data_IF_673774493918
#
_entry.id   IF_673774493918
#
_cell.length_a   1.000
_cell.length_b   1.000
_cell.length_c   1.000
_cell.angle_alpha   90.00
_cell.angle_beta   90.00
_cell.angle_gamma   90.00
#
_symmetry.space_group_name_H-M   'P 1'
#
loop_
_entity.id
_entity.type
_entity.pdbx_description
1 polymer ?
#
# COMPACT_ATOMS: atom_id res chain seq x y z
N UNK A 1 11.43 -51.28 50.90
CA UNK A 1 10.09 -51.02 51.00
C UNK A 1 9.69 -50.70 49.45
N UNK A 2 8.59 -51.61 49.27
CA UNK A 2 8.22 -51.60 47.63
C UNK A 2 7.80 -50.37 47.72
N UNK A 3 7.79 -49.61 46.37
CA UNK A 3 6.69 -50.05 45.24
C UNK A 3 7.38 -50.00 43.66
N UNK A 4 6.90 -50.38 42.43
CA UNK A 4 7.27 -50.39 41.16
C UNK A 4 6.25 -49.31 40.99
N UNK A 5 6.17 -48.77 39.86
CA UNK A 5 5.69 -48.99 38.58
C UNK A 5 6.40 -48.08 37.09
N UNK A 6 6.56 -49.34 36.39
CA UNK A 6 6.74 -48.46 34.83
C UNK A 6 5.59 -48.82 34.23
N UNK A 7 5.30 -47.91 32.86
CA UNK A 7 4.34 -47.80 31.69
C UNK A 7 5.19 -47.33 30.86
N UNK A 8 5.20 -47.55 29.95
CA UNK A 8 5.12 -47.10 28.43
C UNK A 8 3.75 -47.70 27.86
N UNK A 9 3.66 -46.81 27.04
CA UNK A 9 2.32 -47.00 26.09
C UNK A 9 2.49 -45.57 25.39
N UNK A 10 2.11 -45.25 23.73
CA UNK A 10 2.13 -45.86 22.42
C UNK A 10 0.25 -46.24 22.20
N UNK A 11 -0.37 -44.84 22.44
CA UNK A 11 -1.45 -44.97 21.63
C UNK A 11 -1.71 -43.69 21.51
N UNK A 12 -2.76 -43.08 20.93
CA UNK A 12 -3.76 -43.66 20.07
C UNK A 12 -3.74 -42.05 18.78
N UNK A 13 -4.00 -43.00 17.46
CA UNK A 13 -5.21 -42.22 16.22
C UNK A 13 -5.81 -43.20 15.28
N UNK A 14 -6.52 -42.94 16.02
CA UNK A 14 -7.83 -44.58 15.87
C UNK A 14 -8.70 -43.54 14.82
N UNK A 15 -8.54 -44.02 13.88
CA UNK A 15 -9.72 -44.15 12.59
C UNK A 15 -10.64 -44.95 12.63
N UNK A 16 -11.78 -45.34 13.59
CA UNK A 16 -13.00 -45.87 13.13
C UNK A 16 -14.38 -44.57 13.43
N UNK A 17 -15.16 -44.29 12.11
CA UNK A 17 -16.41 -44.99 12.11
C UNK A 17 -16.93 -45.43 11.01
N UNK A 18 -17.50 -46.39 11.07
CA UNK A 18 -18.59 -47.54 10.04
C UNK A 18 -19.83 -47.08 9.73
N UNK A 19 -20.29 -46.45 8.71
CA UNK A 19 -21.60 -46.87 8.19
C UNK A 19 -22.54 -46.92 8.87
N UNK A 20 -23.88 -46.24 8.16
CA UNK A 20 -24.80 -46.77 8.46
C UNK A 20 -25.93 -45.97 6.98
N UNK A 21 -25.97 -46.26 5.59
CA UNK A 21 -26.79 -45.38 4.62
C UNK A 21 -27.31 -47.17 4.30
N UNK A 22 -28.33 -47.44 4.70
CA UNK A 22 -29.37 -48.17 4.20
C UNK A 22 -30.06 -47.57 3.02
N UNK A 23 -30.69 -48.40 1.95
CA UNK A 23 -30.76 -47.66 0.34
C UNK A 23 -32.72 -47.34 0.80
N UNK A 24 -32.93 -46.86 0.25
CA UNK A 24 -34.54 -46.68 -0.86
C UNK A 24 -34.97 -44.93 -1.10
N UNK A 25 -34.67 -44.74 -2.70
CA UNK A 25 -35.74 -43.95 -2.89
C UNK A 25 -36.13 -42.82 -2.88
N UNK A 26 -35.41 -41.57 -4.09
CA UNK A 26 -36.69 -40.81 -4.24
C UNK A 26 -35.69 -39.06 -4.32
N UNK A 27 -35.34 -39.02 -5.75
CA UNK A 27 -35.20 -37.82 -6.48
C UNK A 27 -33.96 -36.72 -6.13
N UNK A 28 -32.96 -36.72 -5.80
CA UNK A 28 -31.80 -35.83 -5.59
C UNK A 28 -31.65 -34.59 -6.55
N UNK A 29 -32.21 -33.62 -5.97
CA UNK A 29 -31.31 -31.98 -6.19
C UNK A 29 -31.35 -31.38 -5.43
N UNK A 30 -29.53 -31.63 -5.30
CA UNK A 30 -28.59 -30.90 -4.40
C UNK A 30 -27.75 -31.73 -4.13
N UNK A 31 -26.43 -31.21 -3.39
CA UNK A 31 -25.47 -31.85 -3.02
C UNK A 31 -24.62 -33.09 -3.92
N UNK A 32 -24.15 -32.53 -4.92
CA UNK A 32 -22.47 -33.16 -5.22
C UNK A 32 -22.09 -31.99 -6.24
N UNK A 33 -21.46 -31.05 -5.58
CA UNK A 33 -20.56 -29.82 -6.65
C UNK A 33 -19.45 -30.05 -5.20
N UNK A 34 -18.55 -30.83 -5.04
CA UNK A 34 -17.74 -30.83 -4.51
C UNK A 34 -16.51 -32.03 -4.37
N UNK A 35 -16.31 -32.25 -5.48
CA UNK A 35 -15.29 -33.67 -5.55
C UNK A 35 -14.99 -33.74 -7.02
N UNK A 36 -14.97 -33.23 -7.62
CA UNK A 36 -14.14 -33.38 -9.56
C UNK A 36 -13.56 -32.14 -9.50
N UNK A 37 -12.35 -31.82 -8.82
CA UNK A 37 -11.58 -31.33 -9.27
C UNK A 37 -9.93 -31.03 -9.46
N UNK A 38 -9.58 -32.79 -9.19
CA UNK A 38 -8.35 -33.33 -8.96
C UNK A 38 -8.32 -34.47 -10.14
N UNK A 39 -7.12 -34.22 -10.77
CA UNK A 39 -7.07 -35.02 -12.33
C UNK A 39 -7.50 -34.65 -14.38
N UNK A 40 -6.83 -33.52 -14.28
CA UNK A 40 -6.92 -34.13 -15.67
C UNK A 40 -5.74 -32.44 -16.34
N UNK A 41 -4.16 -33.32 -16.20
CA UNK A 41 -3.37 -31.93 -16.97
C UNK A 41 -2.00 -33.15 -17.49
N UNK A 42 -2.65 -34.11 -18.58
CA UNK A 42 -1.56 -34.83 -19.09
C UNK A 42 -1.94 -34.71 -20.25
N UNK A 43 -1.86 -33.60 -21.43
CA UNK A 43 -1.95 -33.87 -22.53
C UNK A 43 -0.13 -33.20 -23.42
N UNK A 44 0.55 -34.24 -23.82
CA UNK A 44 1.57 -34.21 -24.61
C UNK A 44 1.10 -33.94 -26.01
N UNK A 45 1.47 -32.97 -26.57
CA UNK A 45 1.84 -32.58 -27.71
C UNK A 45 2.43 -33.83 -28.93
N UNK A 46 1.91 -34.12 -29.56
CA UNK A 46 2.47 -34.62 -30.65
C UNK A 46 2.21 -34.25 -32.03
N UNK A 47 3.03 -34.32 -32.91
CA UNK A 47 2.93 -33.33 -33.95
C UNK A 47 3.53 -32.05 -34.70
N UNK A 48 4.26 -31.80 -35.53
CA UNK A 48 4.82 -30.80 -36.45
C UNK A 48 3.53 -29.46 -36.50
N UNK A 49 3.61 -28.30 -35.76
CA UNK A 49 3.59 -26.88 -35.95
C UNK A 49 3.59 -26.18 -34.95
N UNK A 50 5.11 -26.24 -34.55
CA UNK A 50 5.13 -25.17 -33.60
C UNK A 50 5.72 -23.75 -34.36
N UNK A 51 5.05 -22.98 -34.86
CA UNK A 51 5.23 -21.62 -35.02
C UNK A 51 4.47 -20.56 -35.43
N UNK A 52 4.27 -19.26 -34.71
CA UNK A 52 3.40 -18.30 -35.32
C UNK A 52 2.21 -17.87 -34.26
N UNK A 53 2.34 -18.07 -32.92
CA UNK A 53 1.43 -16.40 -32.26
C UNK A 53 1.76 -16.20 -31.29
N UNK A 54 3.37 -16.01 -30.62
CA UNK A 54 3.38 -15.06 -29.65
C UNK A 54 2.81 -13.59 -29.36
N UNK A 55 1.60 -13.03 -29.05
CA UNK A 55 0.85 -12.20 -28.33
C UNK A 55 0.19 -12.63 -27.35
N UNK A 56 0.59 -11.59 -26.27
CA UNK A 56 0.15 -11.93 -24.73
C UNK A 56 -1.12 -11.44 -24.74
N UNK A 57 -1.82 -12.23 -24.21
CA UNK A 57 -2.45 -12.10 -22.89
C UNK A 57 -2.53 -12.09 -21.53
N UNK A 58 -2.51 -11.49 -21.02
CA UNK A 58 -2.45 -10.83 -19.83
C UNK A 58 -3.90 -10.70 -19.71
N UNK A 59 -5.13 -11.75 -18.88
CA UNK A 59 -6.34 -11.49 -18.02
C UNK A 59 -6.42 -13.11 -17.86
N UNK A 60 -5.94 -13.43 -16.25
CA UNK A 60 -6.95 -14.20 -15.35
C UNK A 60 -5.97 -13.88 -14.00
N UNK A 61 -6.39 -13.34 -13.65
CA UNK A 61 -6.39 -13.49 -12.00
C UNK A 61 -7.50 -12.81 -11.12
N UNK A 62 -8.65 -13.72 -11.09
CA UNK A 62 -9.77 -13.31 -10.36
C UNK A 62 -9.74 -14.89 -9.10
N UNK A 63 -9.44 -14.77 -8.38
CA UNK A 63 -9.99 -15.09 -7.05
C UNK A 63 -9.95 -14.15 -5.65
N UNK A 64 -10.74 -13.06 -5.45
CA UNK A 64 -10.05 -12.34 -5.26
C UNK A 64 -10.36 -12.68 -3.45
N UNK A 65 -9.18 -12.60 -2.78
CA UNK A 65 -8.98 -11.57 -1.39
C UNK A 65 -7.90 -10.83 -2.21
N UNK A 66 -8.55 -9.05 -1.81
CA UNK A 66 -7.77 -8.22 -1.73
C UNK A 66 -6.52 -7.97 -0.96
N UNK A 67 -5.57 -8.48 -1.76
CA UNK A 67 -3.72 -8.21 -0.98
C UNK A 67 -3.83 -6.74 -1.25
N UNK A 68 -4.31 -6.05 -0.48
CA UNK A 68 -4.46 -4.54 -0.61
C UNK A 68 -2.96 -3.99 -0.87
N UNK A 69 -2.83 -3.29 -2.02
CA UNK A 69 -1.26 -3.30 -3.09
C UNK A 69 -1.22 -2.27 -1.60
N UNK A 70 0.26 -2.28 -0.89
CA UNK A 70 0.53 -1.19 0.11
C UNK A 70 0.66 0.47 -0.49
N UNK A 71 1.72 -0.11 -1.80
CA UNK A 71 1.66 0.85 -2.68
C UNK A 71 0.46 1.24 -3.79
N UNK A 72 0.44 2.44 -4.31
CA UNK A 72 -1.09 2.92 -5.06
C UNK A 72 -1.22 2.00 -6.23
N UNK A 73 -1.94 1.90 -6.97
CA UNK A 73 -1.76 0.98 -8.08
C UNK A 73 -1.11 1.88 -9.27
N UNK A 74 -0.34 0.69 -10.06
CA UNK A 74 0.47 1.53 -10.91
C UNK A 74 1.83 2.06 -10.41
N UNK A 75 2.00 2.86 -9.35
CA UNK A 75 3.22 3.25 -8.39
C UNK A 75 4.25 2.28 -8.23
N UNK A 76 5.61 2.42 -8.86
CA UNK A 76 6.25 1.62 -9.11
C UNK A 76 7.47 2.23 -8.01
N UNK A 77 7.90 1.85 -6.56
CA UNK A 77 8.68 2.58 -5.41
C UNK A 77 10.31 2.26 -5.90
N UNK A 78 11.08 3.17 -5.79
CA UNK A 78 12.81 3.03 -5.85
C UNK A 78 13.30 2.29 -4.80
N UNK A 79 14.36 1.71 -5.40
CA UNK A 79 15.47 0.81 -4.27
C UNK A 79 16.63 1.79 -4.93
N UNK A 80 17.72 1.74 -4.26
CA UNK A 80 19.24 2.41 -4.12
C UNK A 80 20.28 1.75 -3.03
N UNK A 81 21.33 1.64 -3.45
CA UNK A 81 22.12 1.28 -2.67
C UNK A 81 22.95 2.22 -2.16
N UNK A 82 23.50 3.27 -0.96
CA UNK A 82 24.18 4.27 -0.88
C UNK A 82 25.43 4.07 -1.35
N UNK A 83 25.98 2.94 -1.28
CA UNK A 83 27.56 2.82 -1.93
C UNK A 83 27.61 3.03 -3.32
N UNK A 84 26.74 3.01 -3.99
CA UNK A 84 26.60 3.42 -5.45
C UNK A 84 26.73 4.78 -5.41
N UNK A 85 25.75 5.57 -5.11
CA UNK A 85 26.19 7.24 -4.74
C UNK A 85 27.31 7.52 -4.11
N UNK A 86 28.16 6.70 -3.65
CA UNK A 86 29.51 7.23 -2.68
C UNK A 86 29.13 7.59 -1.07
N UNK A 87 27.77 7.37 -0.81
CA UNK A 87 27.68 7.30 0.21
C UNK A 87 27.80 6.22 1.46
N UNK A 88 29.17 6.04 2.11
CA UNK A 88 29.21 4.83 2.89
C UNK A 88 29.68 4.74 4.48
N UNK A 89 29.20 4.00 5.39
CA UNK A 89 29.01 4.05 6.66
C UNK A 89 29.54 2.52 7.39
N UNK A 90 30.27 2.79 8.45
CA UNK A 90 30.34 1.50 9.36
C UNK A 90 29.37 0.95 9.74
N UNK A 91 29.16 -0.62 11.32
CA UNK A 91 27.99 -0.97 11.16
C UNK A 91 27.19 0.01 12.36
N UNK A 92 27.58 1.15 12.75
CA UNK A 92 26.92 2.11 13.66
C UNK A 92 26.23 2.64 12.94
N UNK A 93 25.00 2.38 12.64
CA UNK A 93 24.15 3.52 12.81
C UNK A 93 23.18 4.13 13.98
N UNK A 94 23.45 3.52 14.96
CA UNK A 94 22.84 4.16 16.19
C UNK A 94 21.20 2.86 15.89
N UNK A 95 21.40 1.67 15.70
CA UNK A 95 20.29 1.61 15.57
C UNK A 95 19.06 1.31 14.29
N UNK A 96 18.10 0.82 14.15
CA UNK A 96 17.31 0.37 12.77
C UNK A 96 16.51 2.20 12.43
N UNK A 97 16.62 2.63 13.17
CA UNK A 97 16.01 3.97 13.54
C UNK A 97 16.81 5.33 12.91
N UNK A 98 18.28 5.22 13.22
CA UNK A 98 19.20 5.62 12.78
C UNK A 98 19.62 5.09 11.00
N UNK A 99 19.69 3.77 11.10
CA UNK A 99 19.49 3.64 9.62
C UNK A 99 18.87 3.94 8.55
N UNK A 100 17.39 3.87 8.79
CA UNK A 100 16.43 4.85 8.18
C UNK A 100 16.46 6.20 8.16
N UNK A 101 17.07 6.58 9.05
CA UNK A 101 17.67 8.32 8.73
C UNK A 101 18.50 8.53 7.86
N UNK A 102 19.48 7.66 7.88
CA UNK A 102 20.94 7.38 6.92
C UNK A 102 20.22 7.35 5.42
N UNK A 103 19.19 6.82 5.39
CA UNK A 103 18.79 6.30 4.28
C UNK A 103 17.88 7.36 3.44
N UNK A 104 17.38 8.64 4.17
CA UNK A 104 16.33 9.52 4.36
C UNK A 104 17.44 10.68 3.61
N UNK A 105 18.12 10.66 4.40
CA UNK A 105 19.42 12.16 4.31
C UNK A 105 19.85 11.48 3.21
N UNK A 106 20.13 10.69 2.33
CA UNK A 106 21.14 10.31 1.47
C UNK A 106 19.97 9.83 0.37
N UNK A 107 19.02 10.21 0.11
CA UNK A 107 17.77 10.13 -1.05
C UNK A 107 19.00 10.69 -2.19
N UNK A 108 19.36 10.21 -3.45
CA UNK A 108 20.00 10.72 -4.75
C UNK A 108 18.80 11.26 -5.36
N UNK A 109 19.60 12.11 -6.01
CA UNK A 109 19.09 13.45 -6.91
C UNK A 109 18.47 12.80 -8.34
N UNK A 110 18.65 11.63 -8.16
CA UNK A 110 17.68 10.62 -9.32
C UNK A 110 16.24 10.52 -9.38
N UNK A 111 16.39 10.29 -8.16
CA UNK A 111 14.80 10.29 -7.38
C UNK A 111 14.05 12.01 -6.46
N UNK A 112 12.23 11.50 -6.96
CA UNK A 112 12.18 12.74 -5.48
C UNK A 112 12.41 12.64 -4.43
N UNK A 113 12.69 13.84 -3.81
CA UNK A 113 13.16 13.45 -2.52
C UNK A 113 12.28 13.62 -1.63
N UNK A 114 10.77 13.34 -1.60
CA UNK A 114 9.89 13.57 -0.91
C UNK A 114 9.69 12.13 -0.63
N UNK A 115 10.23 11.25 -0.98
CA UNK A 115 10.00 10.05 -1.09
C UNK A 115 10.32 9.41 0.47
N UNK A 116 9.68 8.85 1.11
CA UNK A 116 10.49 7.86 2.55
C UNK A 116 10.95 6.63 2.49
N UNK A 117 12.06 6.45 3.04
CA UNK A 117 13.08 5.43 3.02
C UNK A 117 13.40 4.85 3.83
N UNK A 118 13.08 3.14 4.11
CA UNK A 118 14.20 2.51 5.28
C UNK A 118 15.26 1.63 4.82
N UNK A 119 15.78 1.37 5.53
CA UNK A 119 16.96 0.82 5.39
C UNK A 119 17.11 -0.97 5.46
N UNK A 120 17.01 -1.64 4.53
CA UNK A 120 17.01 -3.10 4.38
C UNK A 120 18.11 -3.75 4.53
N UNK A 121 18.35 -3.82 6.38
CA UNK A 121 18.94 -4.30 7.21
C UNK A 121 18.00 -5.05 8.18
N UNK A 122 18.46 -6.33 9.08
CA UNK A 122 17.61 -6.82 10.01
C UNK A 122 18.81 -6.74 11.46
N UNK A 123 17.82 -6.62 12.77
CA UNK A 123 18.66 -6.85 13.65
C UNK A 123 18.19 -8.19 14.31
N UNK A 124 16.99 -8.92 14.04
CA UNK A 124 16.34 -10.03 14.40
C UNK A 124 15.25 -9.89 15.78
N UNK A 125 15.15 -8.57 16.05
CA UNK A 125 14.38 -7.70 16.63
C UNK A 125 13.14 -7.04 16.28
N UNK A 126 14.22 -5.82 16.16
CA UNK A 126 13.50 -4.45 15.69
C UNK A 126 13.13 -4.52 14.34
N UNK A 127 13.59 -5.12 13.37
CA UNK A 127 13.51 -5.49 12.00
C UNK A 127 13.67 -6.76 11.93
N UNK A 128 12.69 -7.40 11.25
CA UNK A 128 13.01 -8.91 10.96
C UNK A 128 11.82 -9.16 9.67
N UNK A 129 12.89 -10.24 8.40
CA UNK A 129 11.94 -10.39 7.22
C UNK A 129 11.08 -11.07 7.57
N UNK A 130 11.67 -12.24 8.23
CA UNK A 130 10.76 -13.77 8.26
C UNK A 130 12.38 -14.09 9.28
N UNK A 131 11.19 -15.21 10.06
CA UNK A 131 11.95 -16.61 10.55
C UNK A 131 11.52 -17.77 10.28
N UNK A 132 11.43 -18.26 9.12
CA UNK A 132 11.26 -19.01 8.67
C UNK A 132 11.87 -19.37 6.99
N UNK A 133 11.30 -17.95 6.24
CA UNK A 133 11.81 -18.52 5.00
C UNK A 133 11.13 -17.14 4.01
N UNK A 134 11.67 -17.38 2.50
CA UNK A 134 11.11 -16.14 1.90
C UNK A 134 9.71 -16.09 1.11
N UNK A 135 8.79 -17.30 1.51
CA UNK A 135 7.55 -17.35 1.44
C UNK A 135 6.76 -17.20 2.22
N UNK A 136 7.20 -16.74 3.90
CA UNK A 136 6.27 -16.63 4.97
C UNK A 136 6.65 -15.29 5.53
N UNK A 137 5.45 -14.72 6.29
CA UNK A 137 5.24 -13.70 6.78
C UNK A 137 5.31 -14.22 8.43
N UNK A 138 5.97 -15.41 8.54
CA UNK A 138 5.81 -15.67 10.28
C UNK A 138 7.31 -14.96 11.16
N UNK A 139 6.96 -14.34 11.95
CA UNK A 139 8.35 -13.45 12.40
C UNK A 139 8.54 -12.09 11.84
N UNK A 140 7.55 -11.73 11.08
CA UNK A 140 8.13 -10.82 10.42
C UNK A 140 7.79 -9.09 11.31
N UNK A 141 8.89 -8.54 11.27
CA UNK A 141 8.75 -7.12 12.19
C UNK A 141 9.11 -6.08 11.34
N UNK A 142 8.46 -4.86 11.29
CA UNK A 142 9.30 -3.46 10.76
C UNK A 142 9.77 -3.50 9.05
N UNK A 143 9.65 -4.67 8.29
CA UNK A 143 10.06 -5.31 6.82
C UNK A 143 9.72 -4.29 5.88
N UNK A 144 10.81 -4.08 5.27
CA UNK A 144 10.56 -2.73 4.42
C UNK A 144 10.46 -2.52 2.74
N UNK A 145 10.11 -4.34 2.47
CA UNK A 145 9.63 -4.48 1.06
C UNK A 145 8.07 -4.79 1.09
N UNK A 146 7.12 -4.67 0.42
CA UNK A 146 5.35 -4.74 0.25
C UNK A 146 5.54 -6.01 -0.46
N UNK A 147 4.34 -6.65 0.29
CA UNK A 147 3.97 -7.67 -0.80
C UNK A 147 3.86 -7.51 -2.75
N UNK A 148 3.95 -8.35 -3.39
CA UNK A 148 3.51 -8.25 -4.80
C UNK A 148 3.65 -6.93 -5.52
N UNK A 149 4.72 -6.56 -4.68
CA UNK A 149 5.15 -5.35 -5.35
C UNK A 149 6.38 -5.29 -5.65
N UNK A 150 6.24 -4.31 -7.10
CA UNK A 150 7.41 -4.41 -8.21
C UNK A 150 8.22 -3.20 -7.69
N UNK A 151 9.75 -3.19 -7.76
CA UNK A 151 10.71 -2.02 -7.61
C UNK A 151 11.19 -1.99 -8.60
N UNK A 152 11.52 -0.55 -9.03
CA UNK A 152 12.87 0.26 -9.53
C UNK A 152 13.39 0.53 -8.93
N UNK A 153 14.95 0.12 -10.25
CA UNK A 153 16.18 1.13 -9.55
C UNK A 153 16.13 2.43 -9.89
N UNK A 154 16.77 3.30 -8.90
CA UNK A 154 16.97 5.28 -8.91
C UNK A 154 18.29 5.06 -9.70
N UNK A 155 19.22 4.04 -9.97
CA UNK A 155 20.06 4.92 -10.95
C UNK A 155 19.62 4.99 -12.57
N UNK A 156 19.22 4.19 -12.59
CA UNK A 156 18.16 4.17 -14.24
C UNK A 156 17.15 3.79 -14.82
N UNK A 157 16.36 3.16 -13.81
CA UNK A 157 14.33 3.19 -13.79
C UNK A 157 14.32 1.75 -13.99
N UNK A 158 15.62 0.73 -14.00
CA UNK A 158 15.37 -0.15 -14.74
C UNK A 158 14.92 -1.21 -13.37
N UNK A 159 13.71 -2.32 -13.88
CA UNK A 159 12.86 -3.18 -12.95
C UNK A 159 13.62 -4.31 -12.15
N UNK A 160 14.11 -4.03 -10.51
CA UNK A 160 14.96 -4.79 -10.26
C UNK A 160 14.24 -6.51 -9.62
N UNK A 161 12.97 -6.09 -9.23
CA UNK A 161 12.01 -7.44 -8.55
C UNK A 161 11.10 -7.06 -8.96
N UNK A 162 9.79 -8.16 -8.41
CA UNK A 162 8.54 -8.06 -7.97
C UNK A 162 8.77 -9.36 -6.95
N UNK A 163 8.41 -8.64 -5.45
CA UNK A 163 8.33 -9.87 -4.62
C UNK A 163 6.82 -10.51 -4.27
N UNK A 164 7.34 -11.41 -3.60
CA UNK A 164 6.46 -12.53 -3.87
C UNK A 164 5.31 -11.61 -2.43
N UNK A 165 3.98 -12.77 -2.27
CA UNK A 165 2.97 -12.20 -1.15
C UNK A 165 3.60 -12.04 0.01
N UNK A 166 4.71 -12.24 0.57
CA UNK A 166 5.61 -12.34 2.08
C UNK A 166 6.33 -11.01 1.94
N UNK A 167 6.52 -10.13 0.42
CA UNK A 167 7.31 -9.08 0.40
C UNK A 167 9.18 -8.97 0.33
N UNK A 168 9.06 -10.42 -0.31
CA UNK A 168 10.70 -11.29 -0.26
C UNK A 168 10.83 -11.64 -2.42
N UNK A 169 11.67 -11.60 -2.47
CA UNK A 169 12.21 -12.53 -3.77
C UNK A 169 12.60 -13.95 -3.30
N UNK A 170 12.49 -15.44 -3.91
CA UNK A 170 12.72 -16.50 -3.60
C UNK A 170 14.34 -16.95 -4.53
N UNK A 171 15.23 -17.04 -3.84
CA UNK A 171 15.91 -17.43 -4.54
C UNK A 171 16.42 -19.06 -4.70
N UNK A 172 15.53 -19.34 -4.58
CA UNK A 172 15.52 -21.18 -4.77
C UNK A 172 15.88 -21.56 -6.14
N UNK A 173 16.05 -22.38 -6.53
CA UNK A 173 16.11 -23.08 -7.90
C UNK A 173 17.30 -22.43 -8.71
N UNK A 174 17.99 -21.25 -8.25
CA UNK A 174 18.34 -20.27 -9.22
C UNK A 174 18.22 -19.43 -9.97
N UNK A 175 16.71 -18.97 -9.29
CA UNK A 175 16.25 -17.94 -9.10
C UNK A 175 16.85 -16.69 -8.78
N UNK A 176 16.72 -15.43 -10.08
CA UNK A 176 17.65 -14.37 -10.07
C UNK A 176 16.53 -13.38 -10.15
N UNK A 177 16.95 -11.99 -9.36
CA UNK A 177 16.20 -10.61 -9.81
C UNK A 177 16.71 -10.31 -11.16
N UNK A 178 15.62 -9.50 -12.01
CA UNK A 178 15.75 -9.31 -12.87
C UNK A 178 17.18 -7.92 -13.16
N UNK A 179 17.06 -7.25 -12.03
CA UNK A 179 18.51 -6.28 -12.18
C UNK A 179 18.91 -6.32 -10.69
N UNK A 180 20.34 -6.18 -10.58
CA UNK A 180 20.84 -5.88 -9.17
C UNK A 180 20.31 -3.86 -8.55
N UNK A 181 20.29 -4.07 -7.35
CA UNK A 181 20.05 -2.80 -6.68
C UNK A 181 20.89 -1.73 -7.14
N UNK A 182 22.16 -1.86 -7.37
CA UNK A 182 23.14 -1.01 -8.32
C UNK A 182 24.31 -1.26 -9.56
N UNK A 183 24.25 -0.14 -10.12
CA UNK A 183 25.31 -0.28 -11.29
C UNK A 183 26.71 -0.83 -10.49
N UNK A 184 27.25 0.31 -9.96
CA UNK A 184 28.57 0.22 -9.62
C UNK A 184 29.56 -0.56 -8.66
N UNK A 185 30.14 -1.55 -9.86
CA UNK A 185 30.72 -2.74 -9.62
C UNK A 185 31.14 -2.93 -7.59
N UNK A 186 31.40 -1.85 -6.96
CA UNK A 186 32.18 -1.84 -5.68
C UNK A 186 30.57 -1.40 -4.63
N UNK A 187 30.31 -1.80 -5.09
CA UNK A 187 28.77 -1.14 -4.38
C UNK A 187 28.57 -2.48 -3.41
N UNK A 188 28.49 -2.20 -2.18
CA UNK A 188 28.15 -3.39 -1.19
C UNK A 188 26.57 -2.46 -0.18
N UNK A 189 26.41 -3.46 0.77
CA UNK A 189 25.85 -3.26 1.89
C UNK A 189 25.89 -4.16 3.14
N UNK A 190 25.45 -3.43 4.12
CA UNK A 190 25.04 -4.06 5.72
C UNK A 190 23.88 -4.63 5.17
N UNK A 191 23.91 -6.35 5.72
CA UNK A 191 22.33 -6.92 5.68
C UNK A 191 21.81 -7.17 7.08
N UNK A 192 22.59 -8.00 7.28
CA UNK A 192 21.96 -9.14 8.22
C UNK A 192 21.22 -10.34 8.29
N UNK A 193 21.26 -10.32 6.60
CA UNK A 193 20.30 -10.93 6.58
C UNK A 193 20.91 -12.69 5.86
N UNK A 194 20.45 -13.60 5.93
CA UNK A 194 20.72 -15.18 5.27
C UNK A 194 20.41 -15.26 3.71
N UNK A 195 20.55 -15.93 2.91
CA UNK A 195 20.32 -15.70 1.20
C UNK A 195 18.21 -16.37 1.70
N UNK A 196 18.30 -17.03 2.70
CA UNK A 196 16.53 -16.67 2.99
C UNK A 196 15.94 -16.06 3.46
N UNK A 197 16.41 -14.52 3.62
CA UNK A 197 15.89 -13.90 4.46
C UNK A 197 15.59 -13.91 6.16
N UNK A 198 16.19 -15.01 6.35
CA UNK A 198 16.50 -14.52 8.21
C UNK A 198 17.47 -14.06 8.66
N UNK A 199 17.78 -13.64 10.20
CA UNK A 199 18.56 -13.22 10.67
C UNK A 199 19.31 -14.28 10.72
N UNK A 200 20.89 -13.72 9.96
CA UNK A 200 21.95 -14.34 9.83
C UNK A 200 22.64 -14.90 11.46
N UNK A 201 22.65 -15.37 11.91
CA UNK A 201 23.58 -15.83 13.45
C UNK A 201 24.67 -17.00 13.03
N UNK A 202 25.38 -16.43 14.22
CA UNK A 202 26.65 -17.18 14.24
C UNK A 202 27.04 -17.79 15.70
N UNK A 203 27.09 -18.61 16.16
CA UNK A 203 27.01 -19.51 17.02
C UNK A 203 25.32 -19.31 18.31
N UNK A 204 24.47 -18.68 17.39
CA UNK A 204 23.40 -18.35 17.75
C UNK A 204 23.41 -16.83 18.10
N UNK A 205 24.09 -15.94 17.56
CA UNK A 205 24.37 -14.77 17.91
C UNK A 205 24.34 -13.44 16.60
N UNK A 206 23.26 -12.69 16.70
CA UNK A 206 22.98 -12.45 15.37
C UNK A 206 23.99 -11.53 15.15
N UNK A 207 24.37 -11.30 13.61
CA UNK A 207 26.11 -10.61 13.20
C UNK A 207 25.21 -9.23 12.63
N UNK A 208 25.04 -8.74 13.07
CA UNK A 208 24.57 -6.95 12.96
C UNK A 208 25.06 -6.06 13.82
N UNK A 209 26.48 -5.90 13.96
CA UNK A 209 27.08 -4.93 15.17
C UNK A 209 26.05 -4.57 16.17
N UNK A 210 26.02 -5.86 17.13
CA UNK A 210 25.15 -5.23 18.21
C UNK A 210 23.81 -4.12 17.65
N UNK A 211 23.16 -4.88 17.04
CA UNK A 211 21.48 -4.56 16.32
C UNK A 211 22.18 -2.87 15.84
N UNK A 212 23.05 -2.62 15.08
CA UNK A 212 23.95 -1.39 14.61
C UNK A 212 24.10 -0.38 15.22
N UNK A 213 24.83 -0.67 16.66
CA UNK A 213 24.63 0.23 17.51
C UNK A 213 26.15 0.25 17.90
N UNK A 214 27.12 -0.35 16.88
CA UNK A 214 28.80 -0.44 17.33
C UNK A 214 29.11 -0.61 16.21
N UNK A 215 30.60 0.32 16.38
CA UNK A 215 31.59 0.10 15.55
C UNK A 215 33.09 -0.47 16.05
N UNK A 216 32.85 -1.54 16.78
CA UNK A 216 34.10 -1.75 17.41
C UNK A 216 34.49 -2.76 16.45
N UNK A 217 36.01 -3.10 16.57
CA UNK A 217 36.78 -3.84 15.58
C UNK A 217 36.58 -5.33 15.93
N UNK A 218 36.20 -5.52 17.06
CA UNK A 218 36.12 -7.18 17.09
C UNK A 218 34.63 -7.81 17.21
N UNK A 219 33.65 -6.48 16.75
CA UNK A 219 32.53 -6.78 16.46
C UNK A 219 32.02 -6.71 15.16
N UNK A 220 31.10 -7.88 14.37
CA UNK A 220 30.88 -8.19 13.03
C UNK A 220 29.70 -8.16 12.55
N UNK A 221 29.33 -7.41 11.77
CA UNK A 221 28.11 -7.48 10.67
C UNK A 221 28.05 -8.40 9.73
N UNK A 222 26.60 -8.94 8.92
CA UNK A 222 26.94 -9.19 7.54
C UNK A 222 26.66 -8.46 6.34
N UNK A 223 27.15 -8.65 5.42
CA UNK A 223 27.62 -7.31 4.06
C UNK A 223 26.40 -8.59 2.71
N UNK A 224 26.04 -7.68 1.90
CA UNK A 224 25.76 -8.10 0.33
C UNK A 224 26.55 -7.76 -0.37
N UNK A 225 26.09 -8.16 -1.62
CA UNK A 225 26.77 -7.54 -3.11
C UNK A 225 25.86 -6.69 -3.77
N UNK A 226 25.37 -5.50 -3.59
CA UNK A 226 24.39 -4.55 -4.65
C UNK A 226 24.68 -4.79 -5.81
N UNK A 227 25.25 -5.09 -6.65
CA UNK A 227 25.36 -5.68 -7.57
C UNK A 227 24.86 -6.90 -7.97
N UNK A 228 24.81 -7.76 -7.53
CA UNK A 228 24.50 -9.42 -7.73
C UNK A 228 23.07 -9.13 -7.93
N UNK A 229 22.29 -10.42 -9.13
CA UNK A 229 21.29 -10.55 -9.29
C UNK A 229 20.73 -11.98 -8.33
N UNK A 230 21.62 -12.84 -7.88
CA UNK A 230 21.23 -13.69 -6.97
C UNK A 230 20.88 -13.49 -5.58
N UNK A 231 21.30 -14.82 -4.88
CA UNK A 231 21.35 -14.64 -3.75
C UNK A 231 22.32 -13.59 -2.68
N UNK A 232 23.36 -13.60 -3.25
CA UNK A 232 25.07 -12.83 -2.68
C UNK A 232 24.44 -10.95 -2.68
N UNK A 233 22.90 -10.99 -3.13
CA UNK A 233 22.17 -9.86 -2.98
C UNK A 233 22.06 -9.55 -1.15
N UNK A 234 21.80 -10.51 -0.82
CA UNK A 234 21.41 -10.34 0.91
C UNK A 234 22.68 -11.20 1.67
N UNK A 235 23.39 -12.43 1.51
CA UNK A 235 24.78 -12.73 1.43
C UNK A 235 25.82 -12.26 0.80
N UNK A 236 27.05 -11.77 0.72
CA UNK A 236 28.08 -12.24 0.08
C UNK A 236 28.95 -13.30 0.25
N UNK A 237 28.87 -14.71 -0.01
CA UNK A 237 29.48 -15.93 0.00
C UNK A 237 30.29 -15.95 -0.93
N UNK A 238 29.98 -16.31 -2.01
CA UNK A 238 30.30 -16.91 -3.48
C UNK A 238 31.45 -16.41 -3.64
N UNK A 239 31.54 -14.56 -3.90
CA UNK A 239 32.09 -13.83 -4.35
C UNK A 239 33.53 -13.59 -3.35
N UNK A 240 33.61 -14.25 -1.96
CA UNK A 240 34.32 -13.52 -1.18
C UNK A 240 34.93 -15.01 -0.57
N UNK A 241 34.63 -16.16 -1.19
CA UNK A 241 35.39 -17.43 -0.75
C UNK A 241 34.89 -17.40 0.59
N UNK A 242 33.59 -17.11 0.90
CA UNK A 242 32.77 -17.82 1.90
C UNK A 242 32.66 -17.10 3.21
N UNK A 243 33.49 -15.89 2.91
CA UNK A 243 33.99 -14.63 4.17
C UNK A 243 32.46 -13.54 4.43
N UNK A 244 31.64 -13.96 4.78
CA UNK A 244 30.20 -13.08 4.64
C UNK A 244 29.83 -11.77 5.88
N UNK A 245 31.30 -11.65 6.63
CA UNK A 245 31.03 -10.80 7.77
C UNK A 245 32.32 -9.94 7.39
N UNK A 246 32.23 -9.15 7.78
CA UNK A 246 33.44 -7.95 7.84
C UNK A 246 33.12 -6.92 9.10
N UNK A 247 34.16 -6.52 9.66
CA UNK A 247 34.29 -6.27 10.82
C UNK A 247 33.56 -4.87 10.93
N UNK A 248 32.45 -3.92 12.26
CA UNK A 248 31.70 -3.17 12.60
C UNK A 248 32.17 -1.43 12.10
N UNK A 249 33.82 -1.65 12.16
CA UNK A 249 34.07 -0.76 12.40
C UNK A 249 34.46 0.03 10.43
N UNK A 250 34.73 -0.90 9.61
CA UNK A 250 34.81 -0.37 8.27
C UNK A 250 33.83 0.19 7.16
N UNK A 251 34.02 0.82 6.82
CA UNK A 251 33.36 1.18 5.70
C UNK A 251 33.38 0.44 4.63
N UNK A 252 34.44 -0.26 4.62
CA UNK A 252 34.50 -1.47 3.34
C UNK A 252 35.37 -2.65 3.82
N UNK A 253 35.08 -3.82 2.82
CA UNK A 253 35.01 -5.19 3.09
C UNK A 253 36.66 -5.44 3.40
N UNK A 254 37.16 -6.09 3.47
CA UNK A 254 38.96 -6.87 3.30
C UNK A 254 38.20 -8.23 1.92
N UNK A 255 37.09 -8.28 1.97
CA UNK A 255 36.31 -9.44 1.21
C UNK A 255 35.80 -9.27 0.07
N UNK A 256 36.72 -8.94 -0.84
CA UNK A 256 35.84 -8.33 -2.52
C UNK A 256 35.80 -6.85 -2.54
N UNK A 257 35.67 -6.12 -3.91
CA UNK A 257 35.40 -4.75 -4.02
C UNK A 257 34.85 -3.70 -3.20
N UNK A 258 33.78 -4.44 -2.12
CA UNK A 258 32.42 -3.60 -1.74
C UNK A 258 32.43 -2.43 -0.32
N UNK A 259 32.59 -1.57 -1.03
CA UNK A 259 32.34 -0.53 -0.64
C UNK A 259 30.49 -0.79 0.26
N UNK A 260 30.96 -0.65 1.83
CA UNK A 260 29.51 -0.62 2.84
C UNK A 260 28.83 1.09 3.02
N UNK A 261 27.73 0.26 2.19
CA UNK A 261 26.41 1.31 2.31
C UNK A 261 25.53 0.67 3.63
N UNK A 262 24.06 1.07 2.89
CA UNK A 262 22.72 0.27 3.05
C UNK A 262 22.13 0.38 1.40
N UNK A 263 21.03 -0.49 1.80
CA UNK A 263 19.94 -0.71 0.19
C UNK A 263 19.03 -0.02 1.39
N UNK A 264 17.91 1.15 0.31
CA UNK A 264 17.44 1.81 1.18
C UNK A 264 16.12 1.56 -0.03
N UNK A 265 14.98 1.10 0.56
CA UNK A 265 13.69 0.70 0.15
C UNK A 265 12.41 1.90 0.18
N UNK A 266 12.29 2.79 -0.59
CA UNK A 266 11.00 3.42 -0.59
C UNK A 266 9.82 3.00 -0.30
N UNK A 267 8.91 3.40 0.51
CA UNK A 267 7.63 2.90 1.86
C UNK A 267 6.66 4.08 1.21
N UNK A 268 5.60 3.11 1.72
CA UNK A 268 4.27 3.72 0.89
C UNK A 268 4.48 5.25 1.91
N UNK A 269 3.49 6.11 1.28
CA UNK A 269 3.44 7.39 1.51
C UNK A 269 2.31 6.93 3.02
N UNK A 270 2.51 7.64 4.07
CA UNK A 270 1.44 7.45 5.11
C UNK A 270 0.30 7.97 4.77
N UNK A 271 -1.30 7.33 5.08
CA UNK A 271 -2.76 7.66 5.11
C UNK A 271 -2.95 9.13 5.39
N UNK A 272 -3.18 10.10 4.66
CA UNK A 272 -3.84 11.60 4.68
C UNK A 272 -5.25 11.52 5.67
N UNK A 273 -5.28 12.15 6.24
CA UNK A 273 -6.65 12.83 6.86
C UNK A 273 -7.76 12.64 5.66
N UNK A 274 -9.04 12.09 6.05
CA UNK A 274 -10.42 12.90 5.28
C UNK A 274 -11.27 13.08 6.52
N UNK A 275 -11.81 14.02 6.78
CA UNK A 275 -13.14 14.02 7.43
C UNK A 275 -14.08 15.08 6.77
N UNK A 276 -15.55 14.68 7.67
CA UNK A 276 -16.75 14.86 7.21
C UNK A 276 -17.40 16.04 8.39
N UNK A 277 -17.71 17.57 7.89
CA UNK A 277 -17.68 18.44 9.11
C UNK A 277 -19.01 18.55 9.81
N UNK A 278 -20.05 17.51 8.93
CA UNK A 278 -21.47 17.21 9.16
C UNK A 278 -21.11 16.26 10.68
N UNK A 279 -20.30 15.26 10.50
CA UNK A 279 -19.97 14.21 11.80
C UNK A 279 -19.93 14.52 12.58
N UNK A 280 -19.32 15.96 12.94
CA UNK A 280 -18.86 16.60 14.05
C UNK A 280 -20.49 17.52 14.05
N UNK A 281 -21.29 17.62 13.44
CA UNK A 281 -21.82 18.37 14.39
C UNK A 281 -21.85 19.76 13.58
N UNK A 282 -20.65 20.14 12.37
CA UNK A 282 -20.96 21.39 12.12
C UNK A 282 -21.28 21.51 10.78
N UNK A 283 -22.55 21.80 10.24
CA UNK A 283 -23.22 22.37 8.85
C UNK A 283 -22.77 23.58 8.17
N UNK A 284 -23.43 23.80 7.04
CA UNK A 284 -23.65 24.97 6.32
C UNK A 284 -23.96 25.01 5.58
N UNK A 285 -24.92 26.30 5.02
CA UNK A 285 -25.46 25.94 4.06
C UNK A 285 -24.45 26.56 2.62
N UNK A 286 -24.92 26.92 1.36
CA UNK A 286 -24.30 26.64 0.47
C UNK A 286 -23.50 28.00 0.18
N UNK A 287 -23.07 29.17 0.95
CA UNK A 287 -22.96 30.14 0.55
C UNK A 287 -21.49 29.86 1.25
N UNK A 288 -20.23 29.51 0.88
CA UNK A 288 -19.30 29.35 1.59
C UNK A 288 -18.08 30.72 1.37
N UNK A 289 -18.76 31.10 0.78
CA UNK A 289 -18.02 32.62 0.45
C UNK A 289 -16.93 32.09 -0.88
N UNK A 290 -17.32 31.17 -1.70
CA UNK A 290 -16.26 30.52 -2.92
C UNK A 290 -15.34 29.34 -2.40
N UNK A 291 -14.55 28.78 -3.23
CA UNK A 291 -14.07 27.75 -2.87
C UNK A 291 -13.18 28.38 -1.31
N UNK A 292 -12.29 29.26 -1.68
CA UNK A 292 -11.18 29.56 -0.92
C UNK A 292 -11.54 29.65 0.42
N UNK A 293 -12.95 30.20 0.63
CA UNK A 293 -13.94 30.27 1.68
C UNK A 293 -14.03 28.77 2.00
N UNK A 294 -14.54 28.03 1.53
CA UNK A 294 -15.33 26.23 1.76
C UNK A 294 -13.60 25.58 2.30
N UNK A 295 -12.44 26.25 1.93
CA UNK A 295 -11.28 25.90 2.30
C UNK A 295 -10.98 26.32 3.84
N UNK A 296 -10.56 27.67 4.17
CA UNK A 296 -10.96 28.22 4.74
C UNK A 296 -11.96 27.45 6.11
N UNK A 297 -13.14 27.32 5.81
CA UNK A 297 -14.16 26.20 6.50
C UNK A 297 -13.46 25.01 7.30
N UNK A 298 -12.67 24.28 6.16
CA UNK A 298 -12.05 23.17 6.59
C UNK A 298 -10.90 23.51 7.49
N UNK A 299 -10.24 24.01 6.84
CA UNK A 299 -9.18 24.44 7.92
C UNK A 299 -9.20 25.04 9.12
N UNK A 300 -10.56 25.63 9.52
CA UNK A 300 -10.91 26.09 10.94
C UNK A 300 -11.52 24.91 11.83
N UNK A 301 -11.91 23.48 11.44
CA UNK A 301 -12.74 22.76 11.83
C UNK A 301 -12.66 21.20 11.81
N UNK A 302 -10.72 21.41 12.07
CA UNK A 302 -10.26 19.95 12.02
C UNK A 302 -10.53 19.65 12.94
N UNK A 303 -10.94 18.35 13.16
CA UNK A 303 -10.96 17.30 14.24
C UNK A 303 -10.05 17.49 15.72
N UNK A 304 -10.20 17.07 16.79
CA UNK A 304 -9.37 17.09 18.09
C UNK A 304 -8.29 16.09 17.86
N UNK A 305 -8.54 14.78 17.53
CA UNK A 305 -8.38 13.68 17.16
C UNK A 305 -7.91 13.52 16.08
N UNK A 306 -7.49 14.36 14.99
CA UNK A 306 -6.57 14.63 13.95
C UNK A 306 -5.02 15.07 14.17
N UNK A 307 -3.90 14.42 14.09
CA UNK A 307 -2.61 15.13 14.86
C UNK A 307 -2.27 16.14 13.95
N UNK A 308 -2.02 17.30 15.03
CA UNK A 308 -1.19 18.33 14.03
C UNK A 308 -1.99 19.83 13.07
N UNK A 309 -1.35 20.48 12.77
CA UNK A 309 -1.69 21.90 11.71
C UNK A 309 -1.51 21.24 10.16
N UNK A 310 -2.07 20.38 9.69
CA UNK A 310 -2.31 20.19 8.08
C UNK A 310 -3.25 20.82 7.68
N UNK A 311 -2.78 21.74 6.07
CA UNK A 311 -3.48 21.71 5.23
C UNK A 311 -5.05 21.24 4.70
N UNK A 312 -5.66 21.22 4.99
CA UNK A 312 -7.13 21.14 4.74
C UNK A 312 -7.86 21.74 3.57
N UNK A 313 -7.87 21.12 2.13
CA UNK A 313 -8.86 21.43 1.33
C UNK A 313 -10.35 20.48 1.14
N UNK A 314 -11.55 21.55 1.29
CA UNK A 314 -12.77 20.84 0.69
C UNK A 314 -12.79 20.48 -0.21
N UNK A 315 -13.77 18.94 -0.19
CA UNK A 315 -13.58 18.30 -1.93
C UNK A 315 -14.97 18.76 -2.34
N UNK A 316 -15.28 19.50 -2.42
CA UNK A 316 -16.27 20.30 -4.12
C UNK A 316 -15.76 20.80 -5.01
N UNK A 317 -16.57 21.12 -6.32
CA UNK A 317 -15.98 21.64 -7.29
C UNK A 317 -17.06 22.44 -7.76
N UNK A 318 -16.42 23.53 -8.41
CA UNK A 318 -17.45 24.90 -9.22
C UNK A 318 -17.39 24.84 -10.59
N UNK A 319 -16.62 23.81 -11.33
CA UNK A 319 -16.27 23.94 -12.60
C UNK A 319 -15.55 24.75 -13.26
N UNK A 320 -14.27 25.61 -12.70
CA UNK A 320 -13.84 27.10 -12.77
C UNK A 320 -12.29 26.72 -11.59
N UNK A 321 -12.87 27.54 -10.68
CA UNK A 321 -11.56 27.39 -9.59
C UNK A 321 -11.60 25.96 -8.97
N UNK A 322 -12.30 25.59 -9.03
CA UNK A 322 -12.03 23.96 -8.67
C UNK A 322 -12.67 23.21 -9.62
N UNK A 323 -11.89 22.50 -10.55
CA UNK A 323 -12.27 21.25 -11.30
C UNK A 323 -11.44 19.46 -10.96
N UNK A 324 -12.27 18.45 -10.60
CA UNK A 324 -11.48 17.45 -10.80
C UNK A 324 -10.98 16.94 -11.63
N UNK A 325 -12.08 16.85 -12.72
CA UNK A 325 -11.78 16.45 -14.22
C UNK A 325 -12.83 16.96 -15.63
N UNK A 326 -12.52 17.12 -16.76
CA UNK A 326 -13.32 17.46 -17.17
C UNK A 326 -13.91 16.62 -18.18
N UNK A 327 -13.17 15.10 -17.86
CA UNK A 327 -13.24 14.14 -18.85
C UNK A 327 -13.95 12.36 -18.10
N UNK A 328 -13.20 12.51 -16.55
CA UNK A 328 -13.78 11.40 -16.14
C UNK A 328 -12.24 10.53 -14.94
N UNK A 329 -12.97 9.85 -14.20
CA UNK A 329 -12.00 9.62 -12.89
C UNK A 329 -10.17 9.26 -13.27
N UNK A 330 -10.42 8.41 -14.48
CA UNK A 330 -8.33 8.19 -14.70
C UNK A 330 -8.12 9.00 -15.40
N UNK A 331 -8.15 10.28 -15.46
CA UNK A 331 -7.84 11.57 -16.38
C UNK A 331 -7.90 13.06 -15.36
N UNK A 332 -6.59 13.30 -15.52
CA UNK A 332 -5.78 14.79 -14.96
C UNK A 332 -6.14 16.19 -16.45
N UNK A 333 -7.26 15.68 -17.07
CA UNK A 333 -7.31 16.20 -17.98
C UNK A 333 -8.43 17.42 -17.71
N UNK A 334 -8.05 18.94 -17.52
CA UNK A 334 -9.12 20.29 -17.01
C UNK A 334 -9.08 20.24 -15.58
N UNK A 335 -8.41 19.26 -14.92
CA UNK A 335 -8.14 19.43 -13.14
C UNK A 335 -7.52 20.95 -12.84
N UNK A 336 -7.96 21.59 -12.00
CA UNK A 336 -8.10 22.76 -11.66
C UNK A 336 -7.65 23.03 -9.92
N UNK A 337 -6.77 23.18 -9.20
CA UNK A 337 -6.89 23.39 -7.94
C UNK A 337 -7.52 21.81 -7.02
N UNK A 338 -7.44 20.78 -7.58
CA UNK A 338 -7.83 19.53 -7.22
C UNK A 338 -7.51 18.85 -5.64
N UNK A 339 -8.20 18.31 -4.95
CA UNK A 339 -7.92 18.36 -3.38
C UNK A 339 -7.47 16.86 -3.04
N UNK A 340 -7.54 15.88 -3.79
CA UNK A 340 -6.98 14.22 -3.57
C UNK A 340 -5.71 14.26 -4.08
N UNK A 341 -4.59 13.54 -4.01
CA UNK A 341 -3.20 13.82 -4.57
C UNK A 341 -3.43 11.73 -5.03
N UNK A 342 -2.91 11.82 -6.42
CA UNK A 342 -2.61 11.19 -7.18
C UNK A 342 -2.11 10.31 -6.07
N UNK A 343 -2.46 8.60 -6.01
CA UNK A 343 -1.79 7.57 -6.21
C UNK A 343 -1.41 7.78 -3.82
N UNK A 344 -3.14 8.10 -3.53
CA UNK A 344 -2.88 8.60 -1.85
C UNK A 344 -3.72 7.68 -1.00
N UNK A 345 -3.49 6.69 0.33
CA UNK A 345 -4.31 6.56 0.53
C UNK A 345 -4.89 7.55 1.56
N UNK A 346 -6.35 7.50 2.01
CA UNK A 346 -6.83 8.60 2.77
C UNK A 346 -7.72 7.86 3.71
N UNK A 347 -7.45 8.20 4.92
CA UNK A 347 -8.03 7.12 6.45
C UNK A 347 -9.24 8.30 6.87
N UNK A 348 -9.95 7.60 7.63
CA UNK A 348 -10.97 8.83 8.29
C UNK A 348 -10.52 9.03 9.39
N UNK A 349 -10.82 10.48 9.55
CA UNK A 349 -10.42 10.89 10.29
C UNK A 349 -11.54 10.08 12.49
N UNK A 350 -12.16 10.24 12.13
CA UNK A 350 -12.98 9.46 13.50
C UNK A 350 -12.37 8.05 14.06
N UNK A 351 -11.79 6.91 13.45
CA UNK A 351 -11.03 5.80 13.74
C UNK A 351 -10.16 5.46 13.29
N UNK A 352 -9.57 5.42 11.85
CA UNK A 352 -8.12 5.51 10.82
C UNK A 352 -8.70 4.66 10.18
N UNK A 353 -9.56 4.07 9.84
CA UNK A 353 -10.30 3.51 8.78
C UNK A 353 -9.78 3.71 7.56
N UNK A 354 -9.23 3.38 6.52
CA UNK A 354 -8.38 3.23 4.78
C UNK A 354 -10.22 3.77 4.45
N UNK A 355 -10.02 4.88 4.04
CA UNK A 355 -11.28 5.04 3.13
C UNK A 355 -11.28 4.37 1.92
N UNK A 356 -10.15 4.86 1.17
CA UNK A 356 -9.70 4.83 -0.05
C UNK A 356 -8.17 5.06 -0.80
N UNK A 357 -7.77 4.35 -1.55
CA UNK A 357 -6.33 5.06 -2.47
C UNK A 357 -7.21 5.03 -3.48
N UNK A 358 -6.71 6.57 -4.05
CA UNK A 358 -6.73 7.43 -5.29
C UNK A 358 -5.86 6.51 -6.28
N UNK A 359 -6.34 6.39 -7.24
CA UNK A 359 -5.53 6.50 -8.68
C UNK A 359 -4.69 7.23 -8.78
N UNK A 360 -3.10 7.30 -10.06
CA UNK A 360 -3.03 8.39 -10.86
C UNK A 360 -3.77 9.44 -11.40
N UNK A 361 -4.64 10.07 -11.35
CA UNK A 361 -4.91 11.02 -11.77
C UNK A 361 -5.53 11.57 -10.57
N UNK A 362 -6.06 10.74 -9.01
CA UNK A 362 -6.42 11.28 -7.81
C UNK A 362 -7.82 11.42 -7.61
N UNK A 363 -8.40 10.24 -8.29
CA UNK A 363 -9.62 9.69 -8.22
C UNK A 363 -10.15 8.31 -7.54
N UNK A 364 -11.20 8.01 -7.52
CA UNK A 364 -11.17 6.81 -7.40
C UNK A 364 -12.59 6.86 -8.53
N UNK A 365 -12.21 4.96 -9.42
CA UNK A 365 -13.27 4.87 -10.62
C UNK A 365 -13.80 3.90 -9.95
N UNK A 366 -15.66 4.17 -9.78
CA UNK A 366 -16.56 3.87 -9.61
C UNK A 366 -17.16 2.38 -10.77
N UNK A 367 -16.49 2.98 -12.29
CA UNK A 367 -17.00 2.14 -12.99
C UNK A 367 -16.69 0.48 -12.57
N UNK A 368 -17.64 -0.34 -13.17
CA UNK A 368 -17.57 -1.80 -12.89
C UNK A 368 -18.40 -2.23 -11.32
N UNK A 369 -19.06 -1.50 -10.69
CA UNK A 369 -19.37 -1.49 -9.73
C UNK A 369 -18.29 -1.60 -8.47
N UNK A 370 -17.24 -1.09 -8.79
CA UNK A 370 -16.06 -1.05 -7.80
C UNK A 370 -16.61 0.09 -6.42
N UNK A 371 -16.26 -0.09 -5.30
CA UNK A 371 -16.41 0.46 -4.14
C UNK A 371 -15.35 1.11 -3.75
N UNK A 372 -15.32 2.08 -2.71
CA UNK A 372 -14.57 2.54 -1.57
C UNK A 372 -14.53 1.33 -0.45
N UNK A 373 -13.24 1.21 0.04
CA UNK A 373 -13.22 0.69 1.14
C UNK A 373 -13.85 0.79 3.01
N UNK A 374 -14.20 1.93 3.03
CA UNK A 374 -14.83 2.39 3.71
C UNK A 374 -15.35 3.50 3.19
N UNK A 375 -16.53 4.29 3.70
CA UNK A 375 -17.24 5.48 4.01
C UNK A 375 -16.70 6.35 4.41
N UNK A 376 -16.74 8.02 4.31
CA UNK A 376 -16.31 9.24 4.83
C UNK A 376 -16.77 9.38 5.92
N UNK A 377 -17.54 8.76 6.43
CA UNK A 377 -18.05 9.16 7.80
C UNK A 377 -19.05 7.53 8.38
N UNK A 378 -19.45 7.03 9.48
CA UNK A 378 -20.20 6.27 9.71
C UNK A 378 -21.08 6.67 10.45
N UNK A 379 -21.62 8.08 10.65
CA UNK A 379 -22.71 8.68 11.20
C UNK A 379 -23.79 9.32 9.87
N UNK A 380 -24.90 8.78 10.29
CA UNK A 380 -25.97 7.85 9.32
C UNK A 380 -25.93 9.50 8.75
N UNK A 381 -26.63 10.69 9.68
CA UNK A 381 -27.00 11.91 9.08
C UNK A 381 -25.35 12.75 8.26
N UNK A 382 -24.88 12.35 8.40
CA UNK A 382 -23.87 13.05 7.45
C UNK A 382 -24.08 13.13 6.11
N UNK A 383 -23.77 14.45 5.32
CA UNK A 383 -23.74 14.26 3.61
C UNK A 383 -23.10 15.43 3.83
N UNK A 384 -22.75 16.24 2.11
CA UNK A 384 -21.84 16.49 2.06
C UNK A 384 -22.19 17.72 0.84
N UNK A 385 -21.57 18.64 0.54
CA UNK A 385 -21.89 19.61 -1.00
C UNK A 385 -20.41 19.40 -1.66
N UNK A 386 -20.88 18.84 -3.33
CA UNK A 386 -19.73 18.96 -3.59
C UNK A 386 -19.88 18.96 -5.12
N UNK A 387 -20.93 19.41 -5.33
CA UNK A 387 -21.19 19.86 -7.08
C UNK A 387 -20.62 19.00 -8.30
N UNK A 388 -20.37 17.52 -7.79
CA UNK A 388 -19.87 16.37 -8.92
C UNK A 388 -20.78 15.30 -9.29
N UNK A 389 -20.73 15.13 -10.74
CA UNK A 389 -20.78 13.83 -11.06
C UNK A 389 -20.59 12.91 -10.38
N UNK A 390 -20.89 11.50 -10.42
CA UNK A 390 -20.59 10.25 -10.58
C UNK A 390 -18.81 9.78 -10.79
N UNK A 391 -18.68 10.40 -12.04
CA UNK A 391 -17.66 10.59 -12.58
C UNK A 391 -16.22 11.47 -12.23
N UNK A 392 -17.00 12.31 -11.54
CA UNK A 392 -15.97 13.21 -11.09
C UNK A 392 -15.79 14.63 -11.99
N UNK A 393 -16.38 14.84 -13.20
CA UNK A 393 -16.85 15.92 -13.48
C UNK A 393 -17.79 16.84 -12.47
N UNK A 394 -18.32 18.22 -13.22
CA UNK A 394 -18.56 19.01 -12.34
C UNK A 394 -20.07 19.23 -12.62
N UNK A 395 -20.57 18.54 -12.06
CA UNK A 395 -22.16 18.43 -12.09
C UNK A 395 -23.09 19.76 -12.98
N UNK A 396 -24.02 19.28 -14.16
CA UNK A 396 -24.39 21.00 -14.80
C UNK A 396 -25.90 20.57 -14.45
N UNK A 397 -26.97 21.47 -14.98
CA UNK A 397 -28.35 21.52 -15.48
C UNK A 397 -28.78 22.42 -16.52
N UNK A 398 -28.92 21.95 -17.54
CA UNK A 398 -29.39 22.93 -18.82
C UNK A 398 -27.74 23.51 -18.82
N UNK A 399 -26.71 22.70 -18.48
CA UNK A 399 -25.09 23.69 -19.35
C UNK A 399 -24.48 24.83 -17.78
N UNK A 400 -25.08 24.77 -17.05
CA UNK A 400 -24.97 25.33 -16.04
C UNK A 400 -25.08 24.98 -14.62
N UNK A 401 -23.61 25.14 -13.61
CA UNK A 401 -22.84 24.24 -12.48
C UNK A 401 -23.74 24.45 -11.66
N UNK A 402 -24.54 23.53 -10.64
CA UNK A 402 -24.73 22.98 -9.43
C UNK A 402 -24.50 23.25 -8.10
N UNK A 403 -23.87 25.08 -7.96
CA UNK A 403 -22.92 24.78 -7.16
C UNK A 403 -22.80 26.03 -6.39
N UNK A 404 -24.40 26.51 -6.20
CA UNK A 404 -24.65 27.65 -5.50
C UNK A 404 -23.75 28.87 -5.54
N UNK A 405 -24.01 29.33 -7.23
CA UNK A 405 -23.33 30.59 -7.81
C UNK A 405 -21.78 30.42 -7.79
N UNK A 406 -20.95 29.38 -7.74
CA UNK A 406 -19.64 28.84 -7.11
C UNK A 406 -19.45 29.16 -5.76
N UNK A 407 -20.62 28.92 -4.89
CA UNK A 407 -19.98 28.77 -3.86
C UNK A 407 -20.07 29.81 -3.25
N UNK A 408 -20.79 31.20 -3.50
CA UNK A 408 -20.86 32.17 -3.30
C UNK A 408 -22.20 32.49 -2.39
N UNK A 409 -23.72 31.73 -2.58
CA UNK A 409 -24.83 32.51 -2.62
C UNK A 409 -25.48 31.21 -1.67
N UNK A 410 -26.45 31.80 -0.46
CA UNK A 410 -27.63 31.05 -0.08
C UNK A 410 -28.53 31.51 -0.47
N UNK A 411 -29.29 31.81 -1.70
CA UNK A 411 -30.53 32.31 -2.22
C UNK A 411 -31.64 31.06 -2.27
N UNK A 412 -32.79 30.87 -1.80
CA UNK A 412 -33.71 30.15 -1.84
C UNK A 412 -34.32 29.45 -3.31
N UNK A 413 -33.67 30.41 -4.36
CA UNK A 413 -33.54 29.70 -5.94
C UNK A 413 -32.60 29.41 -6.65
N UNK A 414 -31.29 29.16 -5.78
CA UNK A 414 -30.49 28.18 -6.35
C UNK A 414 -30.28 26.83 -5.78
N UNK A 415 -29.66 26.20 -6.15
CA UNK A 415 -29.03 24.58 -5.73
C UNK A 415 -27.60 24.42 -6.06
N UNK A 416 -27.08 23.54 -5.11
CA UNK A 416 -26.22 23.03 -5.05
C UNK A 416 -26.33 21.22 -5.07
N UNK A 417 -25.62 20.51 -5.65
CA UNK A 417 -25.33 19.25 -5.62
C UNK A 417 -24.72 18.46 -4.08
N UNK A 418 -25.23 17.38 -3.84
CA UNK A 418 -24.98 16.47 -2.45
C UNK A 418 -24.62 15.28 -2.44
N UNK A 419 -23.66 15.18 -1.90
CA UNK A 419 -23.47 13.59 -1.64
C UNK A 419 -23.49 13.11 -0.53
N UNK A 420 -23.82 11.66 -0.38
CA UNK A 420 -24.04 10.69 1.13
C UNK A 420 -22.70 10.12 1.40
N UNK A 421 -22.06 11.10 2.99
CA UNK A 421 -20.77 10.61 3.26
C UNK A 421 -20.71 9.22 3.36
N UNK A 422 -21.47 8.45 3.52
CA UNK A 422 -22.14 7.45 4.75
C UNK A 422 -22.16 6.02 3.28
N UNK A 423 -22.32 6.64 1.92
CA UNK A 423 -21.94 5.58 0.78
C UNK A 423 -20.45 5.10 0.93
N UNK A 424 -20.23 4.02 0.10
CA UNK A 424 -19.17 3.29 -0.29
C UNK A 424 -19.07 3.68 -2.03
N UNK A 425 -19.85 3.70 -2.89
CA UNK A 425 -20.17 3.39 -4.28
C UNK A 425 -20.19 5.38 -4.36
N UNK A 426 -21.30 5.45 -5.34
CA UNK A 426 -20.82 6.80 -6.06
C UNK A 426 -21.74 8.09 -5.81
N UNK A 427 -22.72 7.14 -5.19
CA UNK A 427 -23.50 8.61 -4.18
C UNK A 427 -22.97 9.23 -3.12
N UNK A 428 -21.49 8.63 -2.60
CA UNK A 428 -20.67 9.70 -2.10
C UNK A 428 -20.49 10.88 -2.72
N UNK A 429 -20.56 10.86 -3.86
CA UNK A 429 -20.39 12.13 -4.53
C UNK A 429 -21.78 12.82 -5.32
N UNK A 430 -22.84 11.82 -5.40
CA UNK A 430 -23.73 12.32 -5.63
C UNK A 430 -25.13 11.52 -5.74
N UNK A 431 -25.78 11.78 -4.47
CA UNK A 431 -26.99 11.57 -3.68
C UNK A 431 -28.04 11.03 -4.90
N UNK A 432 -28.10 10.27 -5.55
CA UNK A 432 -29.19 10.17 -6.11
C UNK A 432 -29.78 8.72 -6.36
N UNK A 433 -29.96 7.40 -5.88
CA UNK A 433 -30.69 6.33 -5.28
C UNK A 433 -31.10 6.30 -3.81
N UNK A 434 -30.48 6.84 -2.99
CA UNK A 434 -31.03 7.10 -1.58
C UNK A 434 -32.25 8.05 -1.65
N UNK A 435 -32.17 8.80 -2.75
CA UNK A 435 -32.93 10.52 -2.87
C UNK A 435 -34.44 10.29 -3.74
N UNK A 436 -34.30 8.95 -4.36
CA UNK A 436 -35.60 9.28 -5.21
C UNK A 436 -35.01 10.11 -6.46
N UNK A 437 -33.98 10.01 -6.78
CA UNK A 437 -33.40 10.77 -7.83
C UNK A 437 -33.25 12.35 -7.71
N UNK A 438 -33.32 12.49 -6.74
CA UNK A 438 -33.36 14.18 -6.30
C UNK A 438 -31.79 14.23 -5.73
N UNK A 439 -30.90 15.08 -6.29
CA UNK A 439 -29.66 14.86 -6.37
C UNK A 439 -29.27 16.56 -5.51
N UNK A 440 -30.17 17.60 -5.78
CA UNK A 440 -30.16 19.03 -5.83
C UNK A 440 -30.66 19.68 -3.95
N UNK A 441 -29.71 20.39 -3.54
CA UNK A 441 -31.05 20.72 -2.25
C UNK A 441 -30.29 22.47 -1.99
N UNK A 442 -31.81 23.51 -1.69
CA UNK A 442 -31.62 24.52 -2.28
C UNK A 442 -30.25 25.59 -1.01
N UNK A 443 -29.61 26.37 -1.58
CA UNK A 443 -28.64 26.90 -1.22
C UNK A 443 -28.55 27.39 -0.32
N UNK A 444 -29.92 27.66 0.36
CA UNK A 444 -30.38 28.47 1.99
C UNK A 444 -29.81 26.90 2.95
N UNK A 445 -30.10 26.04 2.69
CA UNK A 445 -30.03 24.86 3.45
C UNK A 445 -29.54 24.53 3.89
N UNK A 446 -29.12 24.05 5.64
CA UNK A 446 -28.04 23.34 5.98
C UNK A 446 -28.44 21.80 6.71
N UNK A 447 -29.73 21.24 5.64
CA UNK A 447 -30.20 19.97 5.88
C UNK A 447 -30.71 19.48 4.61
N UNK A 448 -30.91 18.93 3.79
CA UNK A 448 -31.49 18.56 2.71
C UNK A 448 -33.63 18.16 3.11
N UNK A 449 -34.20 18.08 2.04
CA UNK A 449 -35.48 17.16 2.51
C UNK A 449 -35.66 15.66 1.61
N UNK A 450 -34.38 15.76 1.35
CA UNK A 450 -34.54 13.99 0.12
C UNK A 450 -33.53 13.34 0.98
N UNK A 451 -33.55 12.69 2.01
CA UNK A 451 -32.84 11.72 3.02
C UNK A 451 -32.51 12.39 4.15
N UNK A 452 -31.69 11.79 4.99
CA UNK A 452 -31.44 12.51 6.72
C UNK A 452 -30.67 13.42 6.61
N UNK A 453 -30.08 13.84 5.31
CA UNK A 453 -28.29 14.37 5.46
C UNK A 453 -28.71 15.80 5.64
N UNK A 454 -27.75 15.85 6.82
CA UNK A 454 -27.06 17.44 7.45
C UNK A 454 -25.49 17.58 6.49
N UNK A 455 -25.87 18.99 5.89
CA UNK A 455 -24.97 19.32 5.01
C UNK A 455 -24.13 19.91 5.25
N UNK A 456 -22.83 19.63 5.15
CA UNK A 456 -21.52 20.11 5.66
C UNK A 456 -20.28 19.91 4.49
N UNK A 457 -18.78 19.79 4.82
CA UNK A 457 -17.80 19.37 3.68
C UNK A 457 -17.31 18.28 4.10
N UNK A 458 -16.90 17.89 2.83
CA UNK A 458 -15.74 17.10 3.17
C UNK A 458 -14.36 17.11 3.20
N UNK A 459 -13.69 16.85 4.09
CA UNK A 459 -12.00 18.17 4.12
C UNK A 459 -11.02 17.02 4.05
N UNK A 460 -10.40 17.45 3.36
CA UNK A 460 -9.35 16.38 2.92
C UNK A 460 -7.66 17.55 3.02
N UNK A 461 -7.20 16.25 3.81
CA UNK A 461 -5.23 16.74 4.07
C UNK A 461 -4.61 16.87 2.87
N UNK A 462 -3.98 18.05 2.32
CA UNK A 462 -3.33 18.21 1.19
C UNK A 462 -1.80 17.26 1.08
#
# INVERSE_FOLDING_TARGET
>A
MKIKYKFAILSAFTLVFVACLNKSSGDDNAVLSGLISLISNEQGCVGLDCSKNRTLRSNQLQSGQSLQAAFPQGYLPYIFATSSFGAVHNGNFGGISGADAFCQSHIPSSVPSTGIYKAMIVDGVNRVATTVGPNSIVGQVNWVFQPNQQYRRADDGAIVMITNGSGMFDFSNGARLENSFALKGESGQWTGLNSDWTTWTSGGVPMTCSSWTSSALNLFGLFGSSTSTDSEILKASASTGGNTTSSCSSTRTFYGPYNLGLVCVEQPPPPKYIFTTSSFGTVHNGNFGGISGADAFCQSHIPSNVPGTGIYKAMLVDGVNRVATTVGPNSTVGQVNWVFKPNQKYQRAEDGAIVMTTNGSGMFDFAGGARLENPFTQVKESGQWTGLNSDWTTWTSGGVPMTCSSWTSSALNLFGLFGSSTSTDSEILKASASTGGNTTSSCSSTRTFYGPYNLGLVCIEQ
#
